data_IF_243983301199
#
_entry.id   IF_243983301199
#
_cell.length_a   1.000
_cell.length_b   1.000
_cell.length_c   1.000
_cell.angle_alpha   90.00
_cell.angle_beta   90.00
_cell.angle_gamma   90.00
#
_symmetry.space_group_name_H-M   'P 1'
#
loop_
_entity.id
_entity.type
_entity.pdbx_description
1 polymer ?
#
# COMPACT_ATOMS: atom_id res chain seq x y z
N UNK A 1 33.25 11.83 7.82
CA UNK A 1 32.39 12.11 8.58
C UNK A 1 31.70 10.15 8.11
N UNK A 2 31.17 9.93 9.22
CA UNK A 2 30.12 8.49 9.35
C UNK A 2 29.01 8.50 8.43
N UNK A 3 29.02 7.36 7.40
CA UNK A 3 28.23 6.83 6.77
C UNK A 3 26.66 6.60 7.12
N UNK A 4 25.75 7.64 7.32
CA UNK A 4 24.31 7.40 7.81
C UNK A 4 23.72 5.80 7.62
N UNK A 5 23.64 5.14 8.27
CA UNK A 5 23.23 3.71 7.94
C UNK A 5 21.14 4.28 7.74
N UNK A 6 20.71 3.56 6.67
CA UNK A 6 19.40 3.35 6.32
C UNK A 6 18.63 2.24 6.72
N UNK A 7 17.83 2.36 7.24
CA UNK A 7 16.63 1.16 7.29
C UNK A 7 15.78 1.19 6.90
N UNK A 8 15.34 0.38 6.54
CA UNK A 8 14.44 0.14 5.48
C UNK A 8 12.99 -0.93 6.20
N UNK A 9 11.72 -0.12 6.57
CA UNK A 9 10.95 -0.69 7.57
C UNK A 9 9.61 -1.85 6.79
N UNK A 10 9.94 -1.79 5.38
CA UNK A 10 9.72 -3.48 4.58
C UNK A 10 10.58 -4.47 4.53
N UNK A 11 11.31 -4.12 4.75
CA UNK A 11 12.38 -5.11 4.49
C UNK A 11 13.07 -5.59 6.01
N UNK A 12 12.49 -4.73 7.22
CA UNK A 12 13.00 -4.81 8.84
C UNK A 12 14.61 -5.00 8.41
N UNK A 13 14.85 -4.37 7.80
CA UNK A 13 17.03 -4.65 8.04
C UNK A 13 17.50 -3.10 8.32
N UNK A 14 18.73 -2.81 8.69
CA UNK A 14 19.51 -1.74 8.17
C UNK A 14 20.66 -2.02 7.02
N UNK A 15 20.45 -1.33 5.84
CA UNK A 15 21.69 -1.45 5.44
C UNK A 15 23.05 -0.83 5.73
N UNK A 16 24.39 -2.16 4.94
CA UNK A 16 25.38 -1.49 5.64
C UNK A 16 25.94 -0.10 4.67
N UNK A 17 25.78 -0.01 4.03
CA UNK A 17 25.62 1.54 2.97
C UNK A 17 24.61 2.26 2.86
N UNK A 18 24.46 2.96 3.77
CA UNK A 18 22.83 3.87 3.35
C UNK A 18 23.00 4.97 2.66
N UNK A 19 23.77 4.90 1.50
CA UNK A 19 24.28 6.33 0.18
C UNK A 19 23.06 6.12 -0.20
N UNK A 20 23.00 7.21 -1.32
CA UNK A 20 21.55 7.63 -2.15
C UNK A 20 21.90 6.22 -3.17
N UNK A 21 22.89 5.73 -3.36
CA UNK A 21 23.12 5.05 -4.79
C UNK A 21 22.36 3.71 -3.69
N UNK A 22 22.98 3.35 -2.99
CA UNK A 22 22.57 1.80 -2.22
C UNK A 22 21.04 1.55 -2.24
N UNK A 23 20.35 2.78 -1.63
CA UNK A 23 19.60 3.02 -1.02
C UNK A 23 18.34 3.07 -2.52
N UNK A 24 18.78 3.27 -3.77
CA UNK A 24 17.92 3.29 -5.06
C UNK A 24 17.99 2.07 -5.28
N UNK A 25 19.35 1.08 -5.44
CA UNK A 25 19.46 -0.23 -5.72
C UNK A 25 18.57 -1.15 -4.99
N UNK A 26 18.47 -0.97 -3.51
CA UNK A 26 17.66 -1.16 -2.97
C UNK A 26 16.04 -1.43 -2.66
N UNK A 27 16.01 -0.06 -3.32
CA UNK A 27 14.20 -0.20 -3.52
C UNK A 27 14.03 -0.48 -4.61
N UNK A 28 14.52 -0.55 -5.76
CA UNK A 28 14.64 -1.00 -6.60
C UNK A 28 14.42 -2.52 -7.36
N UNK A 29 15.52 -2.86 -5.97
CA UNK A 29 15.20 -4.78 -5.83
C UNK A 29 13.96 -5.41 -5.88
N UNK A 30 14.72 -7.01 -5.78
CA UNK A 30 12.96 -7.54 -6.28
C UNK A 30 12.79 -7.82 -5.09
N UNK A 31 13.78 -8.24 -4.02
CA UNK A 31 12.99 -8.19 -2.88
C UNK A 31 12.24 -7.55 -1.87
N UNK A 32 12.59 -6.30 -1.92
CA UNK A 32 12.32 -4.63 -1.53
C UNK A 32 10.63 -5.01 -1.94
N UNK A 33 10.49 -5.03 -3.19
CA UNK A 33 9.25 -4.95 -4.17
C UNK A 33 8.39 -6.46 -3.40
N UNK A 34 8.55 -7.31 -4.07
CA UNK A 34 8.02 -8.21 -3.11
C UNK A 34 7.41 -8.09 -1.35
N UNK A 35 7.90 -7.71 -1.02
CA UNK A 35 8.15 -7.28 0.57
C UNK A 35 7.04 -6.09 0.89
N UNK A 36 6.94 -5.23 0.37
CA UNK A 36 6.12 -4.20 -0.45
C UNK A 36 4.79 -4.87 -0.62
N UNK A 37 4.52 -5.70 -1.33
CA UNK A 37 3.72 -6.43 -2.27
C UNK A 37 3.04 -6.87 -0.69
N UNK A 38 3.66 -7.89 -0.24
CA UNK A 38 3.22 -8.54 0.67
C UNK A 38 2.21 -7.27 1.45
N UNK A 39 3.35 -6.67 2.10
CA UNK A 39 2.51 -5.30 3.30
C UNK A 39 1.28 -5.29 2.78
N UNK A 40 1.34 -4.66 1.56
CA UNK A 40 -0.13 -4.39 0.83
C UNK A 40 -1.06 -4.63 1.01
N UNK A 41 -0.52 -6.45 0.49
CA UNK A 41 -2.12 -7.63 0.55
C UNK A 41 -2.65 -7.80 2.07
N UNK A 42 -1.45 -7.89 2.88
CA UNK A 42 -1.81 -7.99 4.37
C UNK A 42 -2.81 -6.66 4.89
N UNK A 43 -2.72 -5.70 4.69
CA UNK A 43 -3.18 -4.57 5.09
C UNK A 43 -4.49 -4.44 4.28
N UNK A 44 -4.48 -4.68 3.22
CA UNK A 44 -5.99 -5.16 2.62
C UNK A 44 -6.39 -6.11 3.31
N UNK A 45 -6.16 -7.18 3.69
CA UNK A 45 -6.75 -8.26 4.03
C UNK A 45 -7.43 -7.82 5.57
N UNK A 46 -6.61 -7.00 6.30
CA UNK A 46 -6.98 -6.36 7.44
C UNK A 46 -8.17 -5.47 7.54
N UNK A 47 -7.99 -4.97 5.83
CA UNK A 47 -9.48 -3.59 6.13
C UNK A 47 -10.87 -4.59 5.75
N UNK A 48 -10.23 -5.28 4.65
CA UNK A 48 -11.75 -6.34 4.06
C UNK A 48 -12.25 -6.98 5.84
N UNK A 49 -11.18 -7.77 6.23
CA UNK A 49 -11.92 -8.28 7.56
C UNK A 49 -12.81 -6.83 8.43
N UNK A 50 -12.18 -6.04 9.04
CA UNK A 50 -12.87 -5.32 9.69
C UNK A 50 -13.95 -4.79 9.25
N UNK A 51 -14.13 -4.46 7.75
CA UNK A 51 -15.56 -4.50 7.20
C UNK A 51 -16.37 -5.48 7.45
N UNK A 52 -16.24 -7.23 7.37
CA UNK A 52 -16.78 -8.03 7.66
C UNK A 52 -17.09 -8.17 9.31
N UNK A 53 -16.38 -7.71 9.95
CA UNK A 53 -16.98 -7.65 11.18
C UNK A 53 -17.81 -6.72 11.85
N UNK A 54 -17.78 -5.09 11.35
CA UNK A 54 -18.60 -4.16 11.16
C UNK A 54 -20.50 -4.87 10.64
N UNK A 55 -20.05 -5.61 9.49
CA UNK A 55 -21.67 -5.89 9.41
C UNK A 55 -21.89 -6.86 9.63
N UNK A 56 -21.33 -7.66 10.71
CA UNK A 56 -21.69 -9.16 11.64
C UNK A 56 -22.35 -8.64 12.69
N UNK A 57 -21.64 -7.57 13.12
CA UNK A 57 -21.74 -6.93 14.16
C UNK A 57 -23.63 -6.24 14.51
N UNK A 58 -23.61 -5.58 13.22
CA UNK A 58 -24.38 -5.04 13.00
C UNK A 58 -25.82 -5.69 13.04
N UNK A 59 -25.63 -7.01 11.77
CA UNK A 59 -26.47 -7.64 11.91
C UNK A 59 -27.13 -8.67 13.45
N UNK A 60 -25.86 -8.54 14.00
CA UNK A 60 -26.48 -9.12 15.34
C UNK A 60 -27.02 -8.21 16.03
N UNK A 61 -26.68 -7.28 16.16
CA UNK A 61 -27.32 -5.49 16.99
C UNK A 61 -28.91 -5.70 16.71
N UNK A 62 -29.04 -5.62 15.33
CA UNK A 62 -29.78 -4.68 14.76
C UNK A 62 -31.02 -5.68 14.24
N UNK A 63 -30.84 -7.03 13.65
CA UNK A 63 -31.36 -7.83 12.99
C UNK A 63 -31.37 -8.20 11.37
N UNK A 64 -32.33 -8.20 10.69
CA UNK A 64 -31.88 -9.04 9.41
C UNK A 64 -32.59 -7.64 8.43
N UNK A 65 -32.99 -6.89 9.18
CA UNK A 65 -33.90 -5.53 8.64
C UNK A 65 -32.64 -4.33 8.29
N UNK A 66 -31.61 -4.44 8.95
CA UNK A 66 -30.67 -3.60 8.84
C UNK A 66 -29.90 -3.22 7.13
N UNK A 67 -29.80 -1.85 6.64
CA UNK A 67 -29.14 -1.46 6.02
C UNK A 67 -27.84 -0.81 6.15
N UNK A 68 -26.35 -1.89 6.77
CA UNK A 68 -25.70 -1.44 6.78
C UNK A 68 -24.53 -0.94 5.27
N UNK A 69 -24.33 0.40 5.17
CA UNK A 69 -23.61 1.01 4.58
C UNK A 69 -21.91 0.50 4.43
N UNK A 70 -21.49 -0.26 3.60
CA UNK A 70 -20.31 -1.09 3.57
C UNK A 70 -19.59 0.27 2.82
N UNK A 71 -18.38 0.74 3.71
CA UNK A 71 -17.17 1.67 3.24
C UNK A 71 -16.99 1.46 1.56
N UNK A 72 -17.01 2.07 0.65
CA UNK A 72 -16.69 1.84 -0.70
C UNK A 72 -14.95 1.20 -1.10
N UNK A 73 -14.55 0.11 -0.27
CA UNK A 73 -13.07 -0.05 -0.41
C UNK A 73 -12.68 -0.27 -2.02
N UNK A 74 -11.80 0.41 -2.11
CA UNK A 74 -10.65 0.34 -3.43
C UNK A 74 -9.69 0.01 -3.03
N UNK A 75 -8.71 -1.10 -3.68
CA UNK A 75 -7.42 -1.51 -3.11
C UNK A 75 -6.67 -0.60 -3.59
N UNK A 76 -5.39 -0.77 -3.00
CA UNK A 76 -4.39 0.59 -2.91
C UNK A 76 -3.44 0.03 -4.42
N UNK A 77 -3.56 -0.78 -4.98
CA UNK A 77 -2.83 -1.12 -5.98
C UNK A 77 -3.56 -0.94 -7.26
N UNK A 78 -5.16 -0.87 -6.86
CA UNK A 78 -6.20 0.18 -8.22
C UNK A 78 -5.58 1.69 -8.27
N UNK A 79 -5.59 2.37 -7.15
CA UNK A 79 -5.60 3.82 -7.14
C UNK A 79 -4.06 3.87 -7.85
N UNK A 80 -3.10 3.52 -7.30
CA UNK A 80 -1.47 3.68 -7.78
C UNK A 80 -1.48 3.48 -9.57
N UNK A 81 -1.94 2.67 -9.87
CA UNK A 81 -2.02 2.37 -11.12
C UNK A 81 -2.85 3.29 -12.01
N UNK A 82 -4.24 3.88 -11.63
CA UNK A 82 -4.92 5.05 -12.07
C UNK A 82 -4.13 6.29 -11.85
N UNK A 83 -3.87 6.50 -10.94
CA UNK A 83 -2.73 7.69 -10.24
C UNK A 83 -1.67 7.78 -11.95
N UNK A 84 -0.98 7.01 -11.77
CA UNK A 84 0.44 6.69 -12.81
C UNK A 84 -0.26 6.87 -14.07
N UNK A 85 -1.18 6.21 -14.55
CA UNK A 85 -1.30 6.32 -15.86
C UNK A 85 -2.09 7.97 -15.86
N UNK A 86 -3.10 8.74 -15.46
CA UNK A 86 -3.08 10.01 -15.49
C UNK A 86 -1.90 10.79 -15.13
N UNK A 87 -1.27 10.53 -14.48
CA UNK A 87 0.28 11.54 -14.49
C UNK A 87 0.90 11.38 -15.92
N UNK A 88 0.87 9.82 -16.41
CA UNK A 88 1.59 9.84 -17.48
C UNK A 88 1.04 10.83 -18.84
N UNK A 89 -0.52 11.08 -18.63
CA UNK A 89 -1.62 11.27 -19.39
C UNK A 89 -1.10 12.93 -19.38
N UNK A 90 -1.33 13.41 -18.26
CA UNK A 90 -0.87 14.91 -17.86
C UNK A 90 0.31 15.37 -18.43
N UNK A 91 1.19 14.51 -18.46
CA UNK A 91 3.07 14.85 -18.86
C UNK A 91 2.56 14.79 -20.33
N UNK A 92 2.07 14.17 -21.03
CA UNK A 92 1.98 13.92 -22.38
C UNK A 92 1.25 15.07 -22.78
N UNK A 93 -0.18 15.58 -22.21
CA UNK A 93 -0.80 16.55 -22.44
C UNK A 93 -0.15 18.15 -22.55
N UNK A 94 1.33 17.86 -21.44
CA UNK A 94 1.79 18.93 -21.53
C UNK A 94 2.78 19.35 -22.22
N UNK A 95 3.34 18.11 -22.87
CA UNK A 95 4.30 18.36 -24.17
C UNK A 95 4.03 18.56 -25.31
N UNK A 96 2.74 18.85 -25.30
CA UNK A 96 1.49 19.41 -26.81
C UNK A 96 1.29 21.09 -26.94
#
# INVERSE_FOLDING_TARGET
MGKKRYYCEYCQKHLVYGGTRSRKEHILGKKHKDKMVEYFKQFEANILQRMIDMVVLDYQTNGPNTTTQIPQYTPYLSTWEKQSKLQYQQIAESMN
#
